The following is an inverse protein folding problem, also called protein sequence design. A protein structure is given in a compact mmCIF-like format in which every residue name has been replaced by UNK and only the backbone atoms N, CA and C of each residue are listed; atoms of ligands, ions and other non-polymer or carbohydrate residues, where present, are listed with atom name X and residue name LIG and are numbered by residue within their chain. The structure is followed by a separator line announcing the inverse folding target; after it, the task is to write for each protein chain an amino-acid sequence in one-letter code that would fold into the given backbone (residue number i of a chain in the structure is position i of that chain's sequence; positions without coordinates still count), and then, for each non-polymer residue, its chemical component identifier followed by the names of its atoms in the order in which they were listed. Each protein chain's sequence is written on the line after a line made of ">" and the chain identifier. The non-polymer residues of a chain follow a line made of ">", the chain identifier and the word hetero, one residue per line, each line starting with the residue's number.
data_IF_247496155688
#
_entry.id   IF_247496155688
#
_cell.length_a   1.000
_cell.length_b   1.000
_cell.length_c   1.000
_cell.angle_alpha   90.00
_cell.angle_beta   90.00
_cell.angle_gamma   90.00
#
_symmetry.space_group_name_H-M   'P 1'
#
loop_
_entity.id
_entity.type
_entity.pdbx_description
1 polymer ?
#
# COMPACT_ATOMS: atom_id res chain seq x y z
N UNK A 1 43.85 2.87 56.47
CA UNK A 1 42.40 2.86 55.79
C UNK A 1 41.94 3.73 56.61
N UNK A 2 41.95 3.73 58.28
CA UNK A 2 41.18 4.36 58.91
C UNK A 2 41.34 6.38 58.87
N UNK A 3 42.51 6.49 58.68
CA UNK A 3 43.03 7.74 58.57
C UNK A 3 42.57 8.61 57.47
N UNK A 4 42.06 7.45 56.17
CA UNK A 4 41.61 8.19 54.75
C UNK A 4 39.67 8.25 55.25
N UNK A 5 39.05 7.15 55.65
CA UNK A 5 37.77 7.85 56.31
C UNK A 5 37.34 9.12 56.85
N UNK A 6 38.33 8.86 57.62
CA UNK A 6 38.28 10.26 58.78
C UNK A 6 38.34 11.49 57.91
N UNK A 7 39.19 11.56 56.72
CA UNK A 7 39.83 12.24 55.92
C UNK A 7 38.55 12.52 55.04
N UNK A 8 37.81 11.61 54.61
CA UNK A 8 37.00 11.77 53.50
C UNK A 8 35.27 12.53 54.24
N UNK A 9 35.67 12.00 55.25
CA UNK A 9 34.24 12.64 55.91
C UNK A 9 34.23 13.86 56.29
N UNK A 10 35.18 14.71 56.73
CA UNK A 10 35.77 15.82 57.09
C UNK A 10 35.58 16.90 55.78
N UNK A 11 36.21 16.30 54.98
CA UNK A 11 35.72 17.24 53.26
C UNK A 11 34.23 17.09 53.26
N UNK A 12 33.50 16.10 52.56
CA UNK A 12 32.46 16.23 53.06
C UNK A 12 31.26 17.22 53.89
N UNK A 13 31.17 17.28 55.61
CA UNK A 13 31.03 18.22 56.17
C UNK A 13 31.56 19.86 55.79
N UNK A 14 32.53 19.88 55.19
CA UNK A 14 33.27 21.29 54.45
C UNK A 14 32.27 21.68 53.05
N UNK A 15 32.38 20.58 52.86
CA UNK A 15 31.33 21.17 51.47
C UNK A 15 29.65 21.34 51.38
N UNK A 16 29.17 20.67 52.43
CA UNK A 16 27.90 20.58 53.32
C UNK A 16 28.24 21.74 53.77
N UNK A 17 29.18 22.15 54.81
CA UNK A 17 28.84 23.90 54.83
C UNK A 17 28.70 25.12 54.27
N UNK A 18 29.57 24.78 53.25
CA UNK A 18 29.58 25.63 52.05
C UNK A 18 28.57 25.70 51.17
N UNK A 19 27.55 24.78 51.22
CA UNK A 19 25.91 24.77 50.52
C UNK A 19 25.43 25.64 51.42
N UNK A 20 25.42 25.86 52.82
CA UNK A 20 24.76 26.69 53.61
C UNK A 20 25.00 28.10 53.35
N UNK A 21 26.19 28.60 53.20
CA UNK A 21 26.82 29.62 52.71
C UNK A 21 26.47 30.02 51.12
N UNK A 22 26.47 29.62 50.10
CA UNK A 22 25.77 29.73 49.15
C UNK A 22 24.16 29.98 48.86
N UNK A 23 23.63 29.20 49.54
CA UNK A 23 22.26 29.51 49.66
C UNK A 23 22.26 31.11 49.96
N UNK A 24 22.88 31.21 51.59
CA UNK A 24 22.47 32.27 52.22
C UNK A 24 22.90 33.56 51.11
N UNK A 25 24.18 33.40 50.11
CA UNK A 25 24.83 34.69 49.85
C UNK A 25 23.44 35.03 48.02
N UNK A 26 22.93 33.66 47.94
CA UNK A 26 21.73 34.00 46.85
C UNK A 26 23.04 33.55 45.67
N UNK A 27 23.72 32.54 45.55
CA UNK A 27 24.68 32.13 44.52
C UNK A 27 23.99 30.46 44.37
N UNK A 28 22.62 30.75 43.30
CA UNK A 28 22.14 29.35 43.13
C UNK A 28 22.53 28.71 42.24
N UNK A 29 23.54 29.07 41.26
CA UNK A 29 24.26 28.21 40.38
C UNK A 29 25.72 27.31 41.02
N UNK A 30 26.05 27.86 41.53
CA UNK A 30 27.82 27.50 42.55
C UNK A 30 26.81 26.75 43.48
N UNK A 31 25.45 26.43 44.28
CA UNK A 31 25.02 25.58 45.30
C UNK A 31 24.74 24.36 44.49
N UNK A 32 24.12 24.82 43.08
CA UNK A 32 23.69 23.49 41.97
C UNK A 32 24.63 22.58 41.69
N UNK A 33 25.83 23.62 41.19
CA UNK A 33 27.14 22.84 40.86
C UNK A 33 27.73 21.73 42.20
N UNK A 34 27.47 22.36 43.57
CA UNK A 34 27.97 21.82 44.59
C UNK A 34 27.89 20.88 45.10
N UNK A 35 26.36 21.04 44.89
CA UNK A 35 25.58 19.72 45.30
C UNK A 35 25.54 18.48 44.42
N UNK A 36 25.57 18.61 42.65
CA UNK A 36 26.29 17.75 41.61
C UNK A 36 27.80 16.75 41.70
N UNK A 37 28.40 17.80 42.21
CA UNK A 37 29.44 17.34 42.69
C UNK A 37 30.08 16.60 44.58
N UNK A 38 28.90 16.59 44.93
CA UNK A 38 28.70 15.72 46.15
C UNK A 38 27.99 14.90 45.65
N UNK A 39 27.11 14.60 44.82
CA UNK A 39 26.53 13.47 44.69
C UNK A 39 27.27 12.47 44.08
N UNK A 40 28.06 13.33 42.76
CA UNK A 40 28.76 12.23 41.88
C UNK A 40 29.99 11.71 42.90
N UNK A 41 30.60 12.56 43.45
CA UNK A 41 31.66 11.76 44.41
C UNK A 41 31.77 10.63 45.30
N UNK A 42 32.30 9.51 44.86
CA UNK A 42 32.51 8.25 45.24
C UNK A 42 32.23 8.08 47.10
N UNK A 43 31.79 8.40 47.72
CA UNK A 43 32.13 9.05 49.39
C UNK A 43 32.24 7.11 50.12
N UNK A 44 33.05 7.45 50.74
CA UNK A 44 33.52 6.37 52.01
C UNK A 44 32.24 6.02 52.81
N UNK A 45 31.14 7.42 53.36
CA UNK A 45 29.96 6.92 53.80
C UNK A 45 29.12 8.25 53.13
N UNK A 46 28.26 7.57 52.65
CA UNK A 46 27.07 9.11 51.95
C UNK A 46 26.75 9.86 52.81
N UNK A 47 26.93 11.25 52.19
CA UNK A 47 26.26 12.46 53.04
C UNK A 47 24.85 11.68 53.73
N UNK A 48 24.95 12.61 54.96
CA UNK A 48 23.73 11.96 56.04
C UNK A 48 23.61 13.72 56.82
N UNK A 49 22.34 13.25 57.19
CA UNK A 49 22.05 14.88 58.02
C UNK A 49 21.81 15.76 57.85
N UNK A 50 20.65 16.24 58.77
CA UNK A 50 20.14 17.58 58.54
C UNK A 50 20.45 18.59 57.64
N UNK A 51 20.99 19.18 57.70
CA UNK A 51 21.99 19.66 56.61
C UNK A 51 21.99 19.54 55.55
N UNK A 52 21.86 17.79 54.76
CA UNK A 52 21.95 17.76 54.08
C UNK A 52 20.41 17.60 52.98
N UNK A 53 20.45 17.29 54.11
CA UNK A 53 18.45 16.84 53.60
C UNK A 53 18.28 18.38 53.73
N UNK A 54 17.88 19.25 54.75
CA UNK A 54 18.00 20.79 53.67
C UNK A 54 18.60 21.27 52.61
N UNK A 55 19.58 20.92 52.13
CA UNK A 55 20.16 21.50 51.30
C UNK A 55 19.11 20.57 49.88
N UNK A 56 19.38 19.51 49.98
CA UNK A 56 18.40 18.82 49.15
C UNK A 56 16.92 19.60 48.58
N UNK A 57 16.42 19.80 49.95
CA UNK A 57 14.76 20.41 50.12
C UNK A 57 15.01 21.78 49.27
N UNK A 58 15.91 22.51 49.74
CA UNK A 58 16.55 23.89 48.96
C UNK A 58 16.55 23.72 47.35
N UNK A 59 17.57 22.75 47.13
CA UNK A 59 17.99 22.12 45.63
C UNK A 59 16.13 22.04 44.97
N UNK A 60 15.70 21.59 45.24
CA UNK A 60 14.17 20.99 44.45
C UNK A 60 13.86 22.82 44.12
N UNK A 61 13.81 23.09 45.49
CA UNK A 61 13.09 24.76 45.53
C UNK A 61 13.40 25.34 44.27
N UNK A 62 15.64 25.48 44.35
CA UNK A 62 16.20 26.26 43.22
C UNK A 62 15.63 25.77 42.09
N UNK A 63 15.74 24.84 41.55
CA UNK A 63 15.30 23.84 40.41
C UNK A 63 14.08 24.54 39.70
N UNK A 64 12.92 24.23 40.62
CA UNK A 64 11.62 24.49 40.85
C UNK A 64 11.38 26.26 40.24
N UNK A 65 11.84 27.03 40.49
CA UNK A 65 11.96 28.65 40.84
C UNK A 65 12.73 28.50 38.91
N UNK A 66 14.03 28.06 38.55
CA UNK A 66 14.57 27.67 37.40
C UNK A 66 14.06 27.41 36.23
N UNK A 67 13.34 26.27 36.64
CA UNK A 67 12.17 25.42 35.81
C UNK A 67 10.81 26.33 35.51
N UNK A 68 10.28 27.43 36.36
CA UNK A 68 9.41 28.39 36.21
C UNK A 68 9.94 29.53 35.11
N UNK A 69 11.09 29.86 35.51
CA UNK A 69 11.54 31.24 34.80
C UNK A 69 12.02 30.88 32.99
N UNK A 70 12.45 29.68 33.10
CA UNK A 70 12.77 28.87 31.62
C UNK A 70 11.18 28.71 31.09
N UNK A 71 9.69 28.38 31.46
CA UNK A 71 9.08 28.49 30.85
C UNK A 71 8.58 30.07 30.81
N UNK A 72 8.48 30.12 31.00
CA UNK A 72 8.61 32.19 30.55
C UNK A 72 9.17 32.30 29.71
N UNK A 73 10.60 32.01 29.99
CA UNK A 73 11.63 32.50 27.94
C UNK A 73 10.92 31.75 27.19
N UNK A 74 10.53 30.39 27.27
CA UNK A 74 9.59 29.15 26.20
C UNK A 74 8.53 30.01 25.61
N UNK A 75 7.96 30.74 26.02
CA UNK A 75 7.03 30.92 25.73
C UNK A 75 7.38 32.71 24.81
N UNK A 76 7.95 33.12 25.41
CA UNK A 76 8.59 34.71 24.40
C UNK A 76 8.96 33.53 23.39
N UNK A 77 9.96 32.63 23.62
CA UNK A 77 10.89 32.52 22.25
C UNK A 77 9.75 31.57 21.57
N UNK A 78 8.73 31.39 21.77
CA UNK A 78 7.77 30.55 20.99
C UNK A 78 7.57 31.66 20.47
N UNK A 79 6.81 32.67 20.68
CA UNK A 79 6.02 34.13 19.98
C UNK A 79 7.12 34.76 19.06
N UNK A 80 8.77 34.59 19.10
CA UNK A 80 9.45 34.54 17.94
C UNK A 80 9.74 33.64 16.75
N UNK A 81 9.30 32.52 16.92
CA UNK A 81 9.04 31.63 16.08
C UNK A 81 8.16 31.82 15.27
N UNK A 82 7.60 31.69 15.90
CA UNK A 82 5.86 32.00 15.31
C UNK A 82 6.12 33.41 14.11
N UNK A 83 6.26 34.40 14.72
CA UNK A 83 6.79 35.39 13.75
C UNK A 83 7.64 35.17 12.84
N UNK A 84 8.86 34.26 12.94
CA UNK A 84 9.67 33.70 12.27
C UNK A 84 8.94 32.85 11.05
N UNK A 85 7.68 32.12 11.18
CA UNK A 85 7.12 30.87 10.87
C UNK A 85 8.25 30.02 10.82
N UNK A 86 8.76 29.71 11.98
CA UNK A 86 9.96 28.43 12.38
C UNK A 86 9.10 27.84 12.58
N UNK A 87 8.09 26.75 12.63
CA UNK A 87 7.13 25.81 13.18
C UNK A 87 8.07 24.67 13.79
N UNK A 88 9.48 24.15 13.25
CA UNK A 88 9.83 23.13 13.79
C UNK A 88 10.53 23.60 15.27
N UNK A 89 11.25 25.04 14.72
CA UNK A 89 11.92 25.52 16.13
C UNK A 89 11.35 25.54 17.58
N UNK A 90 9.42 25.96 16.71
CA UNK A 90 8.63 25.83 17.89
C UNK A 90 8.38 24.58 18.35
N UNK A 91 7.87 23.45 17.39
CA UNK A 91 7.90 21.68 18.52
C UNK A 91 8.73 21.23 19.09
N UNK A 92 10.13 22.02 19.03
CA UNK A 92 11.16 21.74 20.13
C UNK A 92 10.87 22.41 21.15
N UNK A 93 10.50 23.41 21.79
CA UNK A 93 10.06 24.10 22.35
C UNK A 93 8.90 23.66 23.51
N UNK A 94 8.11 23.42 22.41
CA UNK A 94 6.64 23.39 22.80
C UNK A 94 7.40 21.28 23.84
N UNK A 95 7.68 20.70 23.36
CA UNK A 95 8.44 19.66 23.77
C UNK A 95 9.42 20.09 25.25
N UNK A 96 9.79 20.94 25.12
CA UNK A 96 11.10 21.43 26.10
C UNK A 96 10.14 21.83 27.69
N UNK A 97 9.03 22.68 27.05
CA UNK A 97 8.02 23.19 28.24
C UNK A 97 7.07 22.13 28.80
N UNK A 98 6.55 21.25 28.08
CA UNK A 98 5.96 20.35 28.43
C UNK A 98 6.66 19.43 29.65
N UNK A 99 8.02 19.00 28.78
CA UNK A 99 8.72 18.40 29.85
C UNK A 99 9.17 18.53 31.32
N UNK A 100 9.58 20.25 31.19
CA UNK A 100 10.18 21.07 32.56
C UNK A 100 8.89 21.23 33.33
N UNK A 101 7.70 21.44 32.76
CA UNK A 101 6.20 21.68 33.19
C UNK A 101 5.95 20.56 34.56
N UNK A 102 6.11 19.02 33.71
CA UNK A 102 6.18 17.68 34.08
C UNK A 102 6.85 17.39 35.65
N UNK A 103 8.30 17.60 35.19
CA UNK A 103 9.48 17.15 35.48
C UNK A 103 9.44 17.91 36.92
N UNK A 104 8.97 18.92 37.09
CA UNK A 104 8.97 20.05 38.39
C UNK A 104 7.55 19.99 39.04
N UNK A 105 6.53 19.44 38.68
CA UNK A 105 5.00 19.33 39.22
C UNK A 105 4.76 21.11 39.21
N UNK A 106 4.87 21.91 37.63
CA UNK A 106 4.45 23.17 37.55
C UNK A 106 3.31 23.13 36.89
N UNK A 107 2.51 22.02 36.63
CA UNK A 107 1.00 21.93 35.44
C UNK A 107 -0.09 23.22 36.20
N UNK A 108 0.22 23.07 37.82
CA UNK A 108 -1.09 23.21 38.43
C UNK A 108 -0.90 24.75 39.05
N UNK A 109 0.57 25.44 38.53
CA UNK A 109 1.41 26.51 39.21
C UNK A 109 1.14 28.22 38.26
N UNK A 110 1.17 27.58 36.53
CA UNK A 110 1.18 28.22 35.49
C UNK A 110 0.00 28.74 35.70
N UNK A 111 -0.29 30.20 35.32
CA UNK A 111 -0.92 31.30 35.12
C UNK A 111 -1.89 30.90 33.60
N UNK A 112 -3.35 30.93 33.72
CA UNK A 112 -4.44 30.75 32.65
C UNK A 112 -4.02 31.27 31.21
N UNK A 113 -3.26 32.40 31.25
CA UNK A 113 -3.14 33.33 30.44
C UNK A 113 -2.03 32.46 29.31
N UNK A 114 -0.88 32.18 30.27
CA UNK A 114 0.41 31.26 29.92
C UNK A 114 0.04 29.75 28.99
N UNK A 115 -0.91 29.45 29.83
CA UNK A 115 -1.46 28.11 29.35
C UNK A 115 -2.28 28.14 27.80
N UNK A 116 -3.05 29.30 27.77
CA UNK A 116 -4.17 29.80 27.11
C UNK A 116 -2.89 30.06 25.47
N UNK A 117 -1.80 31.04 25.88
CA UNK A 117 -0.83 30.93 24.77
C UNK A 117 0.17 30.12 24.22
N UNK A 118 0.47 29.29 25.44
CA UNK A 118 1.24 27.64 24.83
C UNK A 118 -0.02 26.98 23.66
N UNK A 119 -0.98 26.65 24.53
CA UNK A 119 -1.69 25.80 23.60
C UNK A 119 -2.32 26.58 22.17
N UNK A 120 -2.29 27.88 21.93
CA UNK A 120 -2.17 28.57 20.52
C UNK A 120 -1.00 27.89 19.57
N UNK A 121 -0.02 28.26 20.52
CA UNK A 121 1.54 28.08 19.48
C UNK A 121 1.49 26.50 19.29
N UNK A 122 0.85 25.55 20.42
CA UNK A 122 1.26 24.46 19.95
C UNK A 122 -0.05 24.24 18.89
N UNK A 123 -1.29 24.49 18.98
CA UNK A 123 -1.93 23.95 17.66
C UNK A 123 -1.27 24.43 16.63
N UNK A 124 -1.01 25.66 16.19
CA UNK A 124 -0.04 26.67 14.94
C UNK A 124 0.82 25.31 14.67
N UNK A 125 1.66 24.75 15.52
CA UNK A 125 3.13 24.06 15.12
C UNK A 125 2.66 23.05 14.97
N UNK A 126 1.93 22.36 15.47
CA UNK A 126 0.56 20.90 15.59
C UNK A 126 0.44 21.04 13.85
N UNK A 127 -0.49 22.18 13.76
CA UNK A 127 -1.20 21.89 12.35
C UNK A 127 -0.04 21.82 11.09
N UNK A 128 0.91 22.87 11.28
CA UNK A 128 1.78 22.80 9.93
C UNK A 128 2.77 22.59 10.02
N UNK A 129 3.09 21.39 11.01
CA UNK A 129 3.71 19.86 10.97
C UNK A 129 3.06 18.80 10.20
N UNK A 130 1.60 18.59 10.36
CA UNK A 130 1.05 17.77 9.67
C UNK A 130 0.83 17.87 8.26
N UNK A 131 0.75 19.42 8.21
CA UNK A 131 0.71 20.07 6.92
C UNK A 131 1.74 19.26 5.81
N UNK A 132 2.80 19.43 6.58
CA UNK A 132 3.90 19.41 6.08
C UNK A 132 4.31 17.82 5.73
N UNK A 133 3.99 17.19 6.96
CA UNK A 133 4.15 15.63 6.82
C UNK A 133 2.71 15.45 5.33
N UNK A 134 1.87 15.71 5.05
CA UNK A 134 0.84 15.08 4.26
C UNK A 134 1.43 15.76 2.97
N UNK A 135 2.23 16.82 2.73
CA UNK A 135 2.62 17.50 1.85
C UNK A 135 3.57 16.56 1.12
N UNK A 136 4.79 15.98 2.01
CA UNK A 136 5.91 14.91 1.74
C UNK A 136 5.16 13.66 1.05
N UNK A 137 3.82 12.83 2.13
CA UNK A 137 3.63 11.98 1.66
C UNK A 137 2.74 11.65 0.37
N UNK A 138 2.42 12.76 -0.20
CA UNK A 138 1.71 13.17 -1.44
C UNK A 138 2.70 13.23 -2.86
N UNK A 139 3.82 13.94 -2.47
CA UNK A 139 5.34 14.19 -2.86
C UNK A 139 6.07 12.44 -3.54
N UNK A 140 5.81 12.07 -2.21
CA UNK A 140 6.29 10.52 -2.35
C UNK A 140 5.67 9.45 -2.99
N UNK A 141 4.12 9.82 -2.39
CA UNK A 141 3.05 9.29 -3.70
C UNK A 141 3.15 9.15 -4.97
N UNK A 142 3.42 11.03 -5.77
CA UNK A 142 3.45 11.32 -6.92
C UNK A 142 4.82 10.49 -7.31
N UNK A 143 5.82 10.60 -7.06
CA UNK A 143 6.97 9.72 -7.84
C UNK A 143 7.01 8.99 -7.71
N UNK A 144 6.33 8.07 -6.41
CA UNK A 144 5.72 6.38 -7.21
C UNK A 144 5.30 5.96 -7.98
N UNK A 145 4.44 6.41 -8.17
CA UNK A 145 2.94 7.04 -9.65
C UNK A 145 4.23 7.04 -10.65
N UNK A 146 4.72 8.13 -10.98
CA UNK A 146 5.47 8.85 -11.75
C UNK A 146 6.80 7.33 -12.18
N UNK A 147 7.26 7.05 -11.12
CA UNK A 147 8.27 5.41 -11.62
C UNK A 147 7.05 4.31 -12.02
N UNK A 148 6.21 4.28 -11.39
CA UNK A 148 5.38 3.19 -12.21
C UNK A 148 4.92 3.48 -13.40
N UNK A 149 4.31 4.88 -13.86
CA UNK A 149 3.93 4.52 -15.02
C UNK A 149 5.09 4.43 -16.11
N UNK A 150 6.09 4.90 -15.77
CA UNK A 150 7.74 4.58 -16.71
C UNK A 150 7.67 3.14 -16.94
N UNK A 151 7.81 2.32 -15.73
CA UNK A 151 7.99 1.00 -15.80
C UNK A 151 6.50 0.47 -16.32
N UNK A 152 5.25 0.69 -16.53
CA UNK A 152 4.05 0.27 -17.08
C UNK A 152 4.25 0.48 -18.86
N UNK A 153 4.95 1.84 -19.25
CA UNK A 153 5.58 2.06 -20.84
C UNK A 153 6.86 1.19 -21.06
N UNK A 154 7.55 0.88 -20.16
CA UNK A 154 9.04 0.21 -20.68
C UNK A 154 8.31 -1.29 -21.24
N UNK A 155 7.83 -1.81 -20.24
CA UNK A 155 7.15 -3.19 -20.10
C UNK A 155 6.04 -3.41 -21.25
N UNK A 156 5.33 -2.68 -21.79
CA UNK A 156 4.64 -2.20 -23.36
C UNK A 156 5.56 -2.08 -24.76
N UNK A 157 6.24 -1.68 -24.11
CA UNK A 157 8.01 -1.95 -25.79
C UNK A 157 8.36 -3.27 -25.39
N UNK A 158 8.55 -3.88 -24.30
CA UNK A 158 9.02 -4.90 -24.80
C UNK A 158 8.08 -6.28 -25.19
N UNK A 159 6.82 -6.29 -25.47
CA UNK A 159 5.89 -6.71 -26.48
C UNK A 159 5.74 -7.86 -25.47
N UNK A 160 5.31 -8.01 -23.97
CA UNK A 160 4.61 -8.92 -23.40
C UNK A 160 3.65 -9.34 -22.41
N UNK A 161 2.74 -8.14 -22.21
CA UNK A 161 1.67 -8.06 -21.38
C UNK A 161 0.68 -8.85 -21.74
N UNK A 162 -0.17 -10.16 -20.58
CA UNK A 162 -1.05 -10.40 -21.11
C UNK A 162 -1.96 -10.02 -20.30
N UNK A 163 -3.42 -10.08 -20.38
CA UNK A 163 -4.77 -9.83 -19.74
C UNK A 163 -4.66 -9.40 -18.47
N UNK A 164 -3.80 -10.89 -17.25
CA UNK A 164 -3.37 -10.09 -15.84
C UNK A 164 -3.01 -9.05 -15.90
N UNK A 165 -2.03 -9.21 -16.52
CA UNK A 165 -0.72 -8.02 -16.16
C UNK A 165 -1.42 -6.26 -16.14
N UNK A 166 -2.49 -6.67 -17.01
CA UNK A 166 -3.01 -5.45 -17.38
C UNK A 166 -3.93 -5.13 -16.79
N UNK A 167 -5.07 -5.72 -16.23
CA UNK A 167 -5.68 -6.21 -14.67
C UNK A 167 -5.17 -5.53 -13.74
N UNK A 168 -4.31 -6.20 -13.26
CA UNK A 168 -3.10 -5.42 -12.42
C UNK A 168 -3.12 -4.09 -12.27
N UNK A 169 -2.22 -3.74 -13.23
CA UNK A 169 -2.21 -2.26 -13.35
C UNK A 169 -3.24 -1.50 -13.32
N UNK A 170 -4.44 -2.12 -13.91
CA UNK A 170 -5.56 -1.52 -13.29
C UNK A 170 -6.08 -0.97 -11.97
N UNK A 171 -5.75 -2.36 -11.28
CA UNK A 171 -6.28 -1.98 -10.08
C UNK A 171 -5.10 -1.15 -8.84
N UNK A 172 -3.86 -1.36 -9.38
CA UNK A 172 -2.78 -0.37 -8.98
C UNK A 172 -3.37 1.08 -9.16
N UNK A 173 -3.67 1.54 -10.60
CA UNK A 173 -4.00 2.82 -10.81
C UNK A 173 -5.29 3.21 -9.88
N UNK A 174 -6.05 2.58 -9.52
CA UNK A 174 -7.21 2.32 -8.71
C UNK A 174 -6.76 2.80 -7.33
N UNK A 175 -6.00 2.21 -7.15
CA UNK A 175 -5.90 2.14 -5.55
C UNK A 175 -4.49 3.80 -5.77
N UNK A 176 -3.83 4.13 -6.51
CA UNK A 176 -3.34 5.28 -6.28
C UNK A 176 -4.44 6.25 -6.52
N UNK A 177 -5.04 6.57 -7.21
CA UNK A 177 -6.22 7.16 -6.95
C UNK A 177 -7.28 7.54 -5.65
N UNK A 178 -7.47 6.16 -5.09
CA UNK A 178 -8.05 6.22 -3.64
C UNK A 178 -6.94 7.16 -2.74
N UNK A 179 -5.73 5.83 -2.74
CA UNK A 179 -4.98 7.02 -1.96
C UNK A 179 -4.31 8.37 -2.29
N UNK A 180 -4.87 8.87 -2.76
CA UNK A 180 -4.74 10.57 -2.96
C UNK A 180 -5.98 11.29 -2.85
N UNK A 181 -7.07 10.33 -2.79
CA UNK A 181 -8.10 11.08 -2.15
C UNK A 181 -8.46 10.93 -0.92
N UNK A 182 -7.38 9.90 -0.12
CA UNK A 182 -7.93 9.79 1.32
C UNK A 182 -6.76 11.12 2.00
N UNK A 183 -5.64 11.09 1.43
CA UNK A 183 -5.05 12.60 1.70
C UNK A 183 -5.59 14.02 2.02
N UNK A 184 -6.84 14.28 1.08
CA UNK A 184 -7.55 15.41 1.42
C UNK A 184 -6.96 16.30 0.53
N UNK A 185 -5.88 16.25 -0.09
CA UNK A 185 -5.18 17.18 -0.84
C UNK A 185 -5.30 17.58 -2.51
N UNK A 186 -5.77 18.35 -2.94
CA UNK A 186 -6.05 18.07 -4.52
C UNK A 186 -4.90 18.12 -5.36
N UNK A 187 -4.99 16.95 -5.98
CA UNK A 187 -3.51 16.67 -7.25
C UNK A 187 -3.67 17.75 -8.06
N UNK A 188 -2.24 18.07 -8.54
CA UNK A 188 -2.23 19.10 -9.88
C UNK A 188 -2.72 18.40 -11.00
N UNK A 189 -3.20 19.49 -11.71
CA UNK A 189 -4.39 19.25 -12.66
C UNK A 189 -3.14 18.19 -13.78
N UNK A 190 -1.98 18.25 -13.76
CA UNK A 190 -1.12 17.65 -14.93
C UNK A 190 -1.14 16.26 -14.44
N UNK A 191 -0.99 15.57 -12.90
CA UNK A 191 -0.88 14.57 -12.39
C UNK A 191 -2.53 13.74 -12.61
N UNK A 192 -3.83 14.15 -12.57
CA UNK A 192 -5.04 13.92 -12.34
C UNK A 192 -5.17 13.61 -13.98
N UNK A 193 -4.53 14.00 -14.91
CA UNK A 193 -4.92 14.19 -16.49
C UNK A 193 -3.59 12.97 -16.68
N UNK A 194 -2.23 12.85 -16.39
CA UNK A 194 -1.49 11.90 -16.44
C UNK A 194 -2.18 10.02 -16.08
N UNK A 195 -2.65 9.95 -14.60
CA UNK A 195 -3.58 8.96 -14.29
C UNK A 195 -5.20 9.07 -15.18
N UNK A 196 -5.99 9.89 -15.41
CA UNK A 196 -6.56 9.35 -16.62
C UNK A 196 -6.57 8.94 -17.58
N UNK A 197 -5.18 9.66 -18.47
CA UNK A 197 -4.81 8.95 -19.89
C UNK A 197 -3.94 7.65 -19.66
N UNK A 198 -2.92 7.26 -18.75
CA UNK A 198 -2.79 5.98 -17.98
C UNK A 198 -4.27 5.04 -18.02
N UNK A 199 -5.44 5.71 -17.15
CA UNK A 199 -6.06 4.25 -16.94
C UNK A 199 -6.96 3.99 -18.19
N UNK A 200 -6.76 5.26 -19.32
CA UNK A 200 -8.04 4.93 -20.49
C UNK A 200 -7.12 4.15 -21.33
N UNK A 201 -5.45 4.24 -21.18
CA UNK A 201 -4.79 3.47 -22.35
C UNK A 201 -5.08 1.53 -22.11
N UNK A 202 -4.92 1.70 -20.20
CA UNK A 202 -5.35 0.36 -20.03
C UNK A 202 -6.34 -0.18 -20.61
N UNK A 203 -7.59 0.88 -19.92
CA UNK A 203 -9.07 0.01 -20.57
C UNK A 203 -9.15 -0.33 -22.01
N UNK A 204 -8.91 0.44 -23.07
CA UNK A 204 -8.34 0.14 -24.36
C UNK A 204 -7.47 -1.09 -24.25
N UNK A 205 -6.95 -1.42 -23.84
CA UNK A 205 -5.76 -2.17 -24.20
C UNK A 205 -6.49 -3.53 -23.69
N UNK A 206 -6.87 -3.37 -22.52
CA UNK A 206 -8.14 -4.80 -22.34
C UNK A 206 -9.01 -5.20 -22.74
N UNK A 207 -9.85 -3.67 -23.44
CA UNK A 207 -10.84 -4.15 -24.50
C UNK A 207 -10.63 -5.00 -25.88
N UNK A 208 -9.12 -4.84 -26.53
CA UNK A 208 -9.00 -4.72 -27.55
C UNK A 208 -8.29 -6.70 -27.17
N UNK A 209 -7.74 -6.77 -26.17
CA UNK A 209 -7.62 -8.23 -25.81
C UNK A 209 -8.73 -9.24 -25.54
N UNK A 210 -9.62 -8.77 -24.80
CA UNK A 210 -11.01 -9.41 -24.74
C UNK A 210 -12.02 -9.94 -26.10
N UNK A 211 -11.55 -8.34 -26.87
CA UNK A 211 -12.36 -8.45 -28.12
C UNK A 211 -11.37 -9.78 -29.16
N UNK A 212 -9.89 -9.75 -28.79
CA UNK A 212 -9.66 -10.89 -29.79
C UNK A 212 -9.82 -12.20 -29.04
N UNK A 213 -9.58 -12.68 -27.99
CA UNK A 213 -10.05 -13.98 -27.07
C UNK A 213 -11.44 -13.96 -27.88
N UNK A 214 -12.85 -13.30 -27.35
CA UNK A 214 -14.15 -13.38 -28.26
C UNK A 214 -13.72 -14.22 -29.97
N UNK A 215 -12.90 -12.72 -30.23
CA UNK A 215 -12.95 -13.52 -32.03
C UNK A 215 -12.39 -14.46 -31.71
N UNK A 216 -11.33 -15.15 -31.44
CA UNK A 216 -11.26 -16.51 -31.47
C UNK A 216 -11.76 -17.99 -31.42
N UNK A 217 -12.51 -17.35 -29.62
CA UNK A 217 -13.83 -17.97 -29.55
C UNK A 217 -14.15 -18.36 -30.85
N UNK A 218 -15.51 -17.31 -31.46
CA UNK A 218 -15.70 -17.62 -32.38
C UNK A 218 -15.62 -18.47 -33.84
N UNK A 219 -14.29 -18.32 -34.32
CA UNK A 219 -13.86 -18.55 -35.17
C UNK A 219 -13.36 -20.18 -34.93
N UNK A 220 -13.25 -20.67 -33.71
CA UNK A 220 -13.18 -21.87 -33.34
C UNK A 220 -14.42 -22.63 -33.05
N UNK A 221 -15.24 -21.71 -33.07
CA UNK A 221 -16.62 -22.51 -32.58
C UNK A 221 -17.00 -22.74 -34.41
N UNK A 222 -17.04 -21.46 -35.06
CA UNK A 222 -17.17 -21.80 -36.47
C UNK A 222 -16.60 -22.59 -37.32
N UNK A 223 -15.08 -23.36 -37.13
CA UNK A 223 -14.64 -24.00 -37.52
C UNK A 223 -14.97 -25.36 -36.70
N UNK A 224 -15.54 -25.25 -35.90
CA UNK A 224 -16.02 -26.74 -35.05
C UNK A 224 -17.13 -27.19 -35.93
N UNK A 225 -18.21 -25.78 -35.84
CA UNK A 225 -19.75 -26.27 -36.99
C UNK A 225 -19.20 -26.88 -38.37
N UNK A 226 -18.11 -25.81 -39.05
CA UNK A 226 -17.64 -26.08 -40.71
C UNK A 226 -17.32 -28.09 -40.12
N UNK A 227 -16.59 -28.51 -39.54
CA UNK A 227 -15.96 -29.69 -39.41
C UNK A 227 -17.15 -30.50 -38.73
N UNK A 228 -18.35 -30.59 -38.08
CA UNK A 228 -19.38 -31.38 -37.60
C UNK A 228 -20.07 -31.65 -39.03
N UNK A 229 -20.35 -30.10 -39.86
CA UNK A 229 -21.50 -29.88 -41.02
C UNK A 229 -20.70 -31.04 -42.27
N UNK A 230 -19.13 -30.80 -42.28
CA UNK A 230 -18.45 -31.79 -43.57
C UNK A 230 -18.70 -33.24 -42.94
N UNK A 231 -18.71 -33.53 -41.65
CA UNK A 231 -18.38 -34.76 -41.36
C UNK A 231 -19.78 -35.47 -41.79
N UNK A 232 -20.82 -34.95 -41.42
CA UNK A 232 -22.29 -35.22 -41.61
C UNK A 232 -22.38 -35.23 -43.25
N UNK A 233 -21.89 -34.92 -43.79
CA UNK A 233 -22.07 -34.49 -44.94
C UNK A 233 -21.76 -35.45 -46.19
N UNK A 234 -19.88 -35.78 -45.41
CA UNK A 234 -19.11 -36.71 -46.04
C UNK A 234 -20.22 -38.47 -45.49
N UNK A 235 -20.77 -38.55 -44.63
CA UNK A 235 -21.53 -39.61 -44.18
C UNK A 235 -22.83 -39.92 -45.03
N UNK A 236 -23.22 -39.02 -45.37
CA UNK A 236 -25.03 -38.70 -46.03
C UNK A 236 -24.03 -39.26 -47.12
N UNK A 237 -23.31 -38.70 -47.47
CA UNK A 237 -23.15 -39.06 -49.01
C UNK A 237 -22.13 -40.66 -49.50
N UNK A 238 -21.05 -41.00 -48.38
CA UNK A 238 -21.23 -42.84 -48.48
C UNK A 238 -22.13 -43.53 -47.78
N UNK A 239 -23.11 -43.23 -46.75
CA UNK A 239 -23.45 -44.40 -46.48
C UNK A 239 -24.92 -44.58 -47.11
N UNK A 240 -25.54 -43.47 -48.23
CA UNK A 240 -26.61 -43.57 -48.82
C UNK A 240 -26.37 -44.51 -49.97
N UNK A 241 -24.94 -44.79 -50.84
CA UNK A 241 -24.96 -45.29 -51.74
C UNK A 241 -24.30 -46.58 -51.35
N UNK A 242 -23.76 -46.91 -50.39
CA UNK A 242 -23.39 -48.12 -49.52
C UNK A 242 -24.92 -48.67 -49.01
N UNK A 243 -25.77 -48.61 -48.69
CA UNK A 243 -27.20 -48.52 -48.31
C UNK A 243 -28.03 -49.47 -49.73
N UNK A 244 -27.69 -48.22 -50.43
CA UNK A 244 -28.54 -48.46 -51.97
C UNK A 244 -28.00 -50.03 -52.67
N UNK A 245 -26.61 -49.53 -52.77
CA UNK A 245 -25.95 -50.95 -52.97
C UNK A 245 -26.40 -52.79 -52.41
N UNK A 246 -26.07 -52.88 -50.51
CA UNK A 246 -26.47 -53.71 -49.93
C UNK A 246 -27.73 -54.41 -49.93
N UNK A 247 -28.90 -53.13 -50.13
CA UNK A 247 -30.19 -53.63 -50.80
C UNK A 247 -30.30 -54.01 -52.07
N UNK A 248 -29.62 -53.67 -52.91
CA UNK A 248 -29.57 -54.47 -54.52
C UNK A 248 -29.05 -55.35 -54.57
N UNK A 249 -27.86 -55.63 -54.33
CA UNK A 249 -27.25 -56.86 -53.86
C UNK A 249 -28.42 -57.82 -53.08
N UNK A 250 -29.37 -57.87 -51.73
CA UNK A 250 -29.99 -58.44 -51.23
C UNK A 250 -31.29 -58.86 -52.50
N UNK A 251 -31.75 -58.14 -52.71
CA UNK A 251 -32.53 -57.70 -53.92
C UNK A 251 -32.40 -59.12 -54.78
N UNK A 252 -31.18 -58.44 -55.85
CA UNK A 252 -30.36 -59.63 -56.60
C UNK A 252 -30.41 -61.26 -56.33
N UNK A 253 -29.43 -61.60 -54.87
CA UNK A 253 -29.65 -62.58 -54.38
C UNK A 253 -30.79 -63.48 -54.02
N UNK A 254 -31.35 -62.99 -53.73
CA UNK A 254 -33.12 -63.39 -53.34
C UNK A 254 -33.61 -64.44 -54.26
N UNK A 255 -33.38 -65.85 -53.59
CA UNK A 255 -34.00 -67.07 -54.25
C UNK A 255 -35.57 -67.09 -54.61
N UNK A 256 -36.18 -66.19 -53.71
CA UNK A 256 -37.75 -66.53 -53.45
C UNK A 256 -38.46 -65.59 -54.76
N UNK A 257 -37.50 -64.63 -55.41
CA UNK A 257 -37.99 -63.53 -56.88
C UNK A 257 -37.93 -63.99 -57.39
N UNK A 258 -39.06 -63.95 -58.03
CA UNK A 258 -38.48 -64.28 -59.72
C UNK A 258 -37.94 -63.45 -60.59
N UNK A 259 -37.32 -63.96 -61.74
CA UNK A 259 -36.01 -62.71 -62.96
C UNK A 259 -37.39 -61.48 -63.09
N UNK A 260 -38.42 -61.77 -63.57
CA UNK A 260 -39.20 -60.38 -63.16
C UNK A 260 -39.39 -59.62 -62.34
N UNK A 261 -39.78 -60.39 -61.25
CA UNK A 261 -39.65 -59.66 -60.32
C UNK A 261 -38.38 -58.61 -59.41
N UNK A 262 -37.30 -59.49 -59.41
CA UNK A 262 -36.07 -58.79 -59.23
C UNK A 262 -36.30 -57.59 -60.07
N UNK A 263 -35.98 -57.90 -61.25
CA UNK A 263 -36.15 -56.61 -62.44
C UNK A 263 -36.90 -55.26 -61.87
N UNK A 264 -38.44 -55.72 -61.66
CA UNK A 264 -39.13 -54.55 -61.06
C UNK A 264 -38.81 -53.89 -59.81
N UNK A 265 -38.17 -54.67 -59.02
CA UNK A 265 -37.78 -54.43 -57.76
C UNK A 265 -36.23 -53.49 -57.70
N UNK A 266 -35.44 -53.87 -58.42
CA UNK A 266 -34.26 -53.47 -58.85
C UNK A 266 -34.58 -51.78 -59.65
N UNK A 267 -35.06 -52.00 -60.44
CA UNK A 267 -35.52 -50.68 -61.57
C UNK A 267 -36.39 -49.26 -60.52
N UNK A 268 -36.97 -50.06 -58.95
CA UNK A 268 -37.02 -48.63 -58.42
C UNK A 268 -36.13 -48.19 -57.36
N UNK A 269 -35.17 -49.09 -57.26
CA UNK A 269 -34.15 -48.62 -57.07
C UNK A 269 -33.12 -47.18 -57.55
N UNK A 270 -33.18 -47.50 -59.02
CA UNK A 270 -32.21 -46.90 -59.79
C UNK A 270 -33.31 -45.12 -59.92
N UNK A 271 -34.40 -45.46 -59.61
CA UNK A 271 -35.13 -44.08 -59.45
C UNK A 271 -35.29 -42.98 -58.34
N UNK A 272 -34.61 -44.08 -57.26
CA UNK A 272 -34.68 -43.48 -56.05
C UNK A 272 -32.93 -43.19 -56.30
N UNK A 273 -31.60 -43.34 -56.87
CA UNK A 273 -30.30 -42.81 -56.68
C UNK A 273 -29.73 -42.98 -58.09
N UNK A 274 -30.17 -41.78 -58.93
CA UNK A 274 -30.37 -41.70 -59.90
C UNK A 274 -28.61 -41.29 -60.76
N UNK A 275 -27.57 -40.71 -59.62
CA UNK A 275 -26.10 -40.47 -60.14
C UNK A 275 -25.64 -41.55 -59.67
N UNK A 276 -26.01 -42.33 -58.53
CA UNK A 276 -24.61 -43.43 -58.07
C UNK A 276 -25.15 -44.98 -58.47
N UNK A 277 -25.88 -45.38 -59.33
CA UNK A 277 -26.74 -46.47 -59.53
C UNK A 277 -25.89 -47.27 -59.84
N UNK A 278 -25.06 -48.56 -59.52
CA UNK A 278 -24.42 -49.74 -59.95
C UNK A 278 -25.53 -51.07 -59.66
N UNK A 279 -26.56 -50.89 -59.20
CA UNK A 279 -27.42 -51.77 -59.60
C UNK A 279 -27.56 -52.40 -60.68
N UNK A 280 -27.47 -51.24 -61.76
CA UNK A 280 -27.76 -52.05 -63.04
C UNK A 280 -26.48 -53.14 -63.48
N UNK A 281 -25.22 -53.21 -62.98
CA UNK A 281 -24.55 -54.11 -63.13
C UNK A 281 -24.92 -55.58 -62.82
N UNK A 282 -25.76 -55.26 -61.81
CA UNK A 282 -26.38 -56.81 -61.56
C UNK A 282 -27.92 -57.11 -62.28
N UNK A 283 -27.90 -56.14 -63.47
CA UNK A 283 -29.15 -56.34 -63.92
C UNK A 283 -28.90 -56.90 -65.69
N UNK A 284 -27.31 -56.87 -65.75
CA UNK A 284 -26.78 -56.61 -67.18
C UNK A 284 -26.16 -58.63 -67.50
N UNK A 285 -25.96 -58.86 -65.76
CA UNK A 285 -25.38 -60.28 -65.87
C UNK A 285 -26.48 -61.58 -66.32
N UNK A 286 -27.79 -61.08 -66.26
CA UNK A 286 -28.40 -62.24 -66.55
C UNK A 286 -29.23 -62.21 -67.62
N UNK A 287 -28.25 -62.08 -68.64
CA UNK A 287 -28.63 -62.54 -70.22
C UNK A 287 -28.10 -62.68 -70.44
#
# INVERSE_FOLDING_TARGET
>A
KRHFGQLSVKIQENKIRELDSLVKAGREAEFLDLILDIEETDWVVPPKGDQWENALAVRVGVERRNAKLRLEEILVELASFRSADDWKGSLALIGEFFNLAQEHGLEGELDADDINVYNEYKEWAEELADEAKAERELEGMVSNFKNRLAEMQQLEVAGGKNLETYLAEQNELRKFRQDFQDIGKSLSAEIMMDLQKAENQIKNRIQRLRGRTKMLWFLGVAFFLFMVASAVGAWVYFDGPRKARNEAERIATNEEYTPGQRWDELSGYSDKFPTDWRGIDYLQDED
#
